data_IF_954293749560
#
_entry.id   IF_954293749560
#
_cell.length_a   1.000
_cell.length_b   1.000
_cell.length_c   1.000
_cell.angle_alpha   90.00
_cell.angle_beta   90.00
_cell.angle_gamma   90.00
#
_symmetry.space_group_name_H-M   'P 1'
#
loop_
_entity.id
_entity.type
_entity.pdbx_description
1 polymer ?
#
# COMPACT_ATOMS: atom_id res chain seq x y z
N UNK A 1 2.99 -11.77 21.13
CA UNK A 1 2.12 -10.71 20.64
C UNK A 1 3.17 -9.71 19.77
N UNK A 2 2.81 -9.17 18.72
CA UNK A 2 3.68 -8.35 17.73
C UNK A 2 3.91 -7.08 18.31
N UNK A 3 4.80 -6.78 18.28
CA UNK A 3 5.38 -5.40 18.31
C UNK A 3 4.51 -4.30 17.77
N UNK A 4 4.64 -4.74 16.41
CA UNK A 4 3.68 -4.36 15.51
C UNK A 4 3.36 -5.18 14.17
N UNK A 5 2.16 -4.58 13.13
CA UNK A 5 1.86 -5.44 12.45
C UNK A 5 1.50 -4.43 10.55
N UNK A 6 1.98 -5.30 9.97
CA UNK A 6 1.73 -4.64 8.52
C UNK A 6 1.08 -5.67 7.45
N UNK A 7 -0.41 -5.10 6.99
CA UNK A 7 -1.26 -5.57 6.54
C UNK A 7 -0.92 -5.35 5.56
N UNK A 8 -0.96 -6.48 4.31
CA UNK A 8 -0.52 -5.95 2.45
C UNK A 8 -1.96 -6.06 1.92
N UNK A 9 -1.70 -5.50 0.90
CA UNK A 9 -2.74 -5.79 -0.14
C UNK A 9 -2.81 -7.01 -1.06
N UNK A 10 -4.34 -7.07 -1.36
CA UNK A 10 -4.20 -8.35 -2.43
C UNK A 10 -5.99 -8.72 -3.10
N UNK A 11 -5.82 -9.51 -4.14
CA UNK A 11 -7.04 -9.50 -4.75
C UNK A 11 -8.57 -9.45 -4.29
N UNK A 12 -8.82 -10.25 -3.47
CA UNK A 12 -9.72 -10.86 -2.83
C UNK A 12 -10.30 -9.65 -1.86
N UNK A 13 -12.01 -9.81 -2.26
CA UNK A 13 -12.93 -8.42 -1.73
C UNK A 13 -12.95 -9.10 -0.28
N UNK A 14 -13.13 -8.23 0.99
CA UNK A 14 -13.18 -8.58 2.45
C UNK A 14 -14.97 -9.52 2.60
N UNK A 15 -15.30 -9.63 2.06
CA UNK A 15 -16.28 -10.24 2.14
C UNK A 15 -16.69 -11.35 1.75
N UNK A 16 -15.52 -11.98 0.80
CA UNK A 16 -15.21 -13.69 -0.02
C UNK A 16 -14.60 -14.50 1.20
N UNK A 17 -15.53 -14.34 2.25
CA UNK A 17 -14.90 -15.63 3.06
C UNK A 17 -15.27 -16.77 2.77
N UNK A 18 -16.02 -17.12 1.81
CA UNK A 18 -16.62 -18.81 1.12
C UNK A 18 -15.42 -19.28 0.39
N UNK A 19 -15.46 -17.91 -0.71
CA UNK A 19 -14.14 -18.47 -1.65
C UNK A 19 -12.31 -18.26 -0.88
N UNK A 20 -12.06 -17.87 0.13
CA UNK A 20 -11.03 -17.27 0.42
C UNK A 20 -11.34 -16.92 2.72
N UNK A 21 -11.17 -18.66 2.63
CA UNK A 21 -11.22 -19.08 3.83
C UNK A 21 -10.54 -18.54 5.17
N UNK A 22 -9.51 -18.14 4.84
CA UNK A 22 -8.48 -17.24 5.70
C UNK A 22 -8.62 -16.02 5.67
N UNK A 23 -9.49 -15.21 5.41
CA UNK A 23 -10.04 -14.21 5.76
C UNK A 23 -10.47 -14.06 6.82
N UNK A 24 -11.52 -15.03 7.18
CA UNK A 24 -12.20 -15.15 8.58
C UNK A 24 -10.55 -15.66 9.60
N UNK A 25 -9.95 -15.97 9.57
CA UNK A 25 -8.67 -15.92 10.49
C UNK A 25 -7.49 -14.71 10.43
N UNK A 26 -7.40 -14.01 9.42
CA UNK A 26 -6.59 -12.97 9.22
C UNK A 26 -7.85 -11.76 10.24
N UNK A 27 -9.14 -11.74 9.75
CA UNK A 27 -10.28 -10.66 10.78
C UNK A 27 -10.31 -11.32 12.04
N UNK A 28 -9.86 -12.53 12.73
CA UNK A 28 -9.84 -12.68 14.15
C UNK A 28 -8.62 -12.23 14.61
N UNK A 29 -7.26 -12.84 13.91
CA UNK A 29 -6.03 -12.03 14.24
C UNK A 29 -6.26 -10.52 14.37
N UNK A 30 -6.60 -9.38 13.58
CA UNK A 30 -6.66 -8.33 13.21
C UNK A 30 -7.51 -7.45 14.64
N UNK A 31 -8.79 -7.94 15.13
CA UNK A 31 -9.33 -7.57 15.85
C UNK A 31 -8.83 -7.89 17.17
N UNK A 32 -8.12 -9.17 17.35
CA UNK A 32 -7.31 -9.11 18.91
C UNK A 32 -5.90 -8.38 18.52
N UNK A 33 -5.23 -8.01 17.70
CA UNK A 33 -4.28 -7.00 17.90
C UNK A 33 -5.29 -5.53 17.97
N UNK A 34 -6.20 -4.85 17.48
CA UNK A 34 -6.89 -4.01 17.71
C UNK A 34 -7.02 -3.94 19.00
N UNK A 35 -8.02 -4.86 19.67
CA UNK A 35 -7.86 -4.64 20.91
C UNK A 35 -7.20 -4.68 21.64
N UNK A 36 -5.85 -5.54 21.25
CA UNK A 36 -4.49 -5.42 22.36
C UNK A 36 -3.87 -3.59 21.76
N UNK A 37 -4.18 -2.91 21.23
CA UNK A 37 -3.61 -1.79 20.93
C UNK A 37 -2.22 -2.22 20.36
N UNK A 38 -1.92 -3.06 19.34
CA UNK A 38 -1.04 -3.03 18.64
C UNK A 38 -0.86 -2.08 17.41
N UNK A 39 0.00 -1.42 17.19
CA UNK A 39 0.06 -0.71 16.45
C UNK A 39 0.32 -1.31 14.89
N UNK A 40 -0.71 -1.30 13.59
CA UNK A 40 -0.89 -1.54 12.61
C UNK A 40 -0.56 -0.57 11.84
N UNK A 41 0.25 -0.85 10.12
CA UNK A 41 -0.28 -0.46 9.05
C UNK A 41 -0.68 -0.90 7.51
N UNK A 42 -1.79 -0.76 7.42
CA UNK A 42 -2.83 -1.40 6.44
C UNK A 42 -2.88 -1.15 5.46
N UNK A 43 -3.05 -1.59 4.34
CA UNK A 43 -2.46 -1.47 2.96
C UNK A 43 -3.67 -1.92 1.83
N UNK A 44 -4.55 -1.00 1.13
CA UNK A 44 -4.97 -1.64 0.07
C UNK A 44 -6.32 -2.57 0.74
N UNK A 45 -6.18 -3.76 0.31
CA UNK A 45 -7.05 -5.04 0.99
C UNK A 45 -6.90 -5.41 2.58
N UNK A 46 -5.70 -5.10 2.98
CA UNK A 46 -5.14 -5.17 4.61
C UNK A 46 -5.57 -3.33 5.44
N UNK A 47 -6.29 -2.32 4.52
CA UNK A 47 -6.41 -1.38 4.94
C UNK A 47 -8.64 -1.55 5.38
N UNK A 48 -9.33 -2.94 3.92
CA UNK A 48 -10.23 -2.58 4.29
C UNK A 48 -10.44 -3.68 5.31
N UNK A 49 -9.58 -4.65 5.65
CA UNK A 49 -9.40 -5.51 6.83
C UNK A 49 -9.87 -4.67 8.04
N UNK A 50 -8.71 -3.82 8.28
CA UNK A 50 -8.80 -3.25 9.21
C UNK A 50 -10.03 -2.08 9.37
N UNK A 51 -10.75 -1.27 8.65
CA UNK A 51 -11.69 -0.86 8.66
C UNK A 51 -12.52 -1.76 8.78
N UNK A 52 -13.24 -2.87 8.39
CA UNK A 52 -13.82 -4.03 8.60
C UNK A 52 -14.03 -4.66 9.96
N UNK A 53 -12.69 -4.64 10.65
CA UNK A 53 -12.22 -5.44 11.90
C UNK A 53 -12.46 -4.48 12.94
N UNK A 54 -12.47 -3.12 12.61
CA UNK A 54 -13.26 -1.78 13.85
C UNK A 54 -14.72 -1.24 13.38
N UNK A 55 -15.34 -2.56 12.91
CA UNK A 55 -17.13 -2.03 12.97
C UNK A 55 -17.53 -1.36 11.77
N UNK A 56 -16.51 -1.25 10.66
CA UNK A 56 -16.75 -0.16 9.62
C UNK A 56 -17.17 -1.53 8.58
N UNK A 57 -18.15 -0.99 7.59
CA UNK A 57 -18.37 -1.55 6.20
C UNK A 57 -17.75 -1.29 4.91
N UNK A 58 -17.25 -3.00 4.23
CA UNK A 58 -17.05 -2.92 3.21
C UNK A 58 -17.23 -3.22 1.95
N UNK A 59 -17.37 -3.00 0.84
CA UNK A 59 -17.91 -2.85 0.33
C UNK A 59 -17.65 -2.08 -1.70
N UNK A 60 -18.42 -2.95 -2.79
CA UNK A 60 -18.10 -2.37 -3.79
C UNK A 60 -17.99 -0.92 -3.86
N UNK A 61 -17.54 0.27 -4.74
CA UNK A 61 -17.53 1.11 -5.39
C UNK A 61 -18.51 1.13 -6.13
N UNK A 62 -19.50 2.11 -6.35
CA UNK A 62 -20.82 2.42 -6.71
C UNK A 62 -20.09 3.09 -8.39
N UNK A 63 -18.93 3.72 -8.12
CA UNK A 63 -18.11 4.83 -9.03
C UNK A 63 -17.68 4.72 -9.98
N UNK A 64 -17.15 3.42 -10.35
CA UNK A 64 -16.29 2.81 -10.91
C UNK A 64 -14.89 2.09 -9.95
N UNK A 65 -13.79 1.54 -10.24
CA UNK A 65 -12.47 1.30 -9.63
C UNK A 65 -11.80 2.91 -10.30
N UNK A 66 -10.88 2.71 -8.97
CA UNK A 66 -9.75 3.97 -8.99
C UNK A 66 -8.28 3.73 -8.93
N UNK A 67 -7.99 3.55 -10.06
CA UNK A 67 -6.69 3.25 -11.24
C UNK A 67 -5.52 4.20 -11.26
N UNK A 68 -4.79 4.39 -10.20
CA UNK A 68 -3.26 5.40 -10.80
C UNK A 68 -3.48 6.59 -9.85
N UNK A 69 -2.68 7.84 -10.08
CA UNK A 69 -2.83 8.97 -9.32
C UNK A 69 -4.29 9.63 -8.68
N UNK A 70 -4.48 9.99 -7.89
CA UNK A 70 -5.59 10.86 -7.38
C UNK A 70 -5.47 11.63 -6.85
N UNK A 71 -6.18 13.27 -6.73
CA UNK A 71 -5.90 14.19 -5.84
C UNK A 71 -6.55 14.03 -4.70
N UNK A 72 -6.47 13.77 -3.82
CA UNK A 72 -6.84 13.36 -2.29
C UNK A 72 -7.11 14.91 -1.84
N UNK A 73 -8.14 14.51 -0.63
CA UNK A 73 -9.34 15.81 -0.42
C UNK A 73 -8.97 15.62 1.17
N UNK A 74 -8.16 16.13 1.62
CA UNK A 74 -8.14 16.48 3.45
C UNK A 74 -9.26 16.78 3.89
N UNK A 75 -9.15 15.95 4.98
CA UNK A 75 -10.47 16.33 6.14
C UNK A 75 -9.87 17.18 6.97
N UNK A 76 -11.05 17.93 7.64
CA UNK A 76 -10.30 18.79 8.62
C UNK A 76 -10.53 18.11 10.05
N UNK A 77 -10.13 17.84 10.78
CA UNK A 77 -10.56 17.68 12.37
C UNK A 77 -10.25 19.02 13.18
N UNK A 78 -11.30 19.21 14.27
CA UNK A 78 -10.65 19.70 15.70
C UNK A 78 -9.81 18.87 16.72
N UNK A 79 -9.54 17.78 16.56
CA UNK A 79 -8.86 17.10 17.46
C UNK A 79 -7.17 16.86 17.62
N UNK A 80 -7.08 17.27 18.30
CA UNK A 80 -5.36 17.16 18.26
C UNK A 80 -4.47 16.23 17.70
N UNK A 81 -5.37 14.82 17.88
CA UNK A 81 -4.73 13.70 17.84
C UNK A 81 -4.74 13.25 16.34
N UNK A 82 -5.60 13.95 15.83
CA UNK A 82 -5.61 14.05 14.60
C UNK A 82 -4.78 15.17 13.29
N UNK A 83 -5.12 16.09 13.98
CA UNK A 83 -4.11 17.34 13.33
C UNK A 83 -2.87 17.48 13.86
N UNK A 84 -2.49 16.91 15.09
CA UNK A 84 -1.03 17.29 15.47
C UNK A 84 0.26 15.88 14.83
N UNK A 85 -0.22 14.70 14.41
CA UNK A 85 -0.40 13.45 13.37
C UNK A 85 0.77 14.02 12.30
N UNK A 86 1.89 14.03 12.78
CA UNK A 86 3.52 14.52 12.12
C UNK A 86 3.40 13.46 10.72
N UNK A 87 2.99 12.37 10.84
CA UNK A 87 3.28 11.98 8.83
C UNK A 87 1.87 12.83 8.39
N UNK A 88 0.71 12.82 8.83
CA UNK A 88 -0.09 13.92 7.92
C UNK A 88 0.61 15.06 7.66
N UNK A 89 1.18 15.79 9.00
CA UNK A 89 1.84 16.93 8.50
C UNK A 89 3.10 17.34 7.51
N UNK A 90 3.15 16.02 7.40
CA UNK A 90 4.76 15.58 6.40
C UNK A 90 3.87 15.48 4.68
N UNK A 91 3.23 14.86 5.14
CA UNK A 91 2.42 14.37 3.59
C UNK A 91 1.74 15.27 2.51
N UNK A 92 1.21 16.40 3.69
CA UNK A 92 0.64 17.96 3.71
C UNK A 92 1.61 18.47 3.11
N UNK A 93 3.11 19.13 3.53
CA UNK A 93 3.67 19.88 3.92
C UNK A 93 4.29 19.43 2.07
N UNK A 94 5.08 17.91 2.10
CA UNK A 94 5.60 17.77 1.05
C UNK A 94 4.64 17.37 -0.66
N UNK A 95 3.38 17.77 -0.34
CA UNK A 95 2.39 17.26 -1.34
C UNK A 95 2.56 15.81 -1.83
N UNK A 96 3.06 14.76 -0.97
CA UNK A 96 2.98 13.66 -1.35
C UNK A 96 1.64 12.25 -1.53
N UNK A 97 0.73 13.41 -0.91
CA UNK A 97 -0.41 12.51 -1.39
C UNK A 97 -0.92 11.89 -2.31
N UNK A 98 -0.42 12.54 -3.91
CA UNK A 98 -0.82 12.04 -5.11
C UNK A 98 0.07 10.71 -5.89
N UNK A 99 1.07 10.95 -4.86
CA UNK A 99 2.15 9.98 -5.39
C UNK A 99 1.99 8.54 -4.70
N UNK A 100 0.75 8.46 -3.96
CA UNK A 100 0.41 7.35 -3.35
C UNK A 100 -0.83 7.02 -4.36
N UNK A 101 -0.01 5.82 -5.33
CA UNK A 101 -0.53 5.06 -6.42
C UNK A 101 -2.19 4.19 -5.75
N UNK A 102 -3.26 4.91 -6.41
CA UNK A 102 -4.47 3.70 -6.27
C UNK A 102 -4.48 2.73 -7.05
N UNK A 103 -5.02 1.75 -6.76
CA UNK A 103 -5.71 0.25 -7.28
C UNK A 103 -6.89 -0.39 -6.65
N UNK A 104 -7.81 -0.07 -7.02
CA UNK A 104 -8.60 -0.75 -6.22
C UNK A 104 -9.94 -0.37 -6.86
N UNK A 105 -10.82 -1.60 -6.36
CA UNK A 105 -12.84 -1.16 -6.69
C UNK A 105 -13.50 -1.02 -5.98
N UNK A 106 -13.15 -1.35 -4.65
CA UNK A 106 -13.62 -1.82 -3.33
C UNK A 106 -13.67 -0.51 -2.35
N UNK A 107 -14.24 0.19 -1.50
CA UNK A 107 -14.04 1.18 -0.52
C UNK A 107 -14.74 0.53 0.98
N UNK A 108 -14.73 1.65 2.15
CA UNK A 108 -14.96 0.78 2.68
C UNK A 108 -15.64 2.70 3.99
N UNK A 109 -16.56 2.07 5.03
CA UNK A 109 -16.86 3.26 5.96
C UNK A 109 -16.35 3.03 7.13
N UNK A 110 -16.53 4.06 8.11
CA UNK A 110 -15.57 3.46 9.36
C UNK A 110 -16.82 4.15 10.39
N UNK A 111 -16.52 3.48 11.79
CA UNK A 111 -17.44 3.64 12.56
C UNK A 111 -16.74 5.20 13.09
N UNK A 112 -16.77 5.66 14.25
CA UNK A 112 -16.10 6.83 15.31
C UNK A 112 -15.36 6.48 15.80
N UNK A 113 -15.89 5.35 16.56
CA UNK A 113 -14.73 4.56 17.72
C UNK A 113 -14.43 3.48 17.68
N UNK A 114 -13.86 2.76 17.97
CA UNK A 114 -13.45 1.47 18.48
C UNK A 114 -13.07 1.00 20.06
N UNK A 115 -13.79 -0.27 20.23
CA UNK A 115 -13.33 -0.77 21.89
C UNK A 115 -11.80 -1.30 21.88
N UNK A 116 -10.85 -0.99 22.93
CA UNK A 116 -9.72 -1.40 22.80
C UNK A 116 -10.16 -1.83 24.44
N UNK A 117 -8.43 -2.78 24.69
CA UNK A 117 -8.14 -2.97 26.35
C UNK A 117 -8.45 -1.52 27.18
N UNK A 118 -7.99 -0.83 26.69
CA UNK A 118 -7.74 0.43 27.02
C UNK A 118 -8.76 1.34 26.98
N UNK A 119 -9.95 1.00 26.57
CA UNK A 119 -11.12 1.96 26.39
C UNK A 119 -11.68 2.28 25.33
N UNK A 120 -12.76 2.94 24.61
CA UNK A 120 -12.72 3.72 23.77
C UNK A 120 -11.26 4.67 22.88
N UNK A 121 -10.99 3.83 21.42
CA UNK A 121 -10.26 4.59 20.50
C UNK A 121 -10.84 4.77 19.94
N UNK A 122 -10.91 6.36 18.99
CA UNK A 122 -11.16 6.66 18.20
C UNK A 122 -10.24 6.73 16.47
N UNK A 123 -11.37 7.11 15.53
CA UNK A 123 -11.15 6.25 14.23
C UNK A 123 -11.43 7.92 13.35
N UNK A 124 -10.83 7.91 12.77
CA UNK A 124 -10.66 9.25 11.44
C UNK A 124 -10.54 8.98 10.11
N UNK A 125 -11.31 9.19 9.52
CA UNK A 125 -10.94 9.49 8.18
C UNK A 125 -10.28 10.77 7.86
N UNK A 126 -9.37 10.90 7.65
CA UNK A 126 -8.31 11.64 7.24
C UNK A 126 -7.93 12.76 6.16
N UNK A 127 -8.56 11.32 4.78
CA UNK A 127 -8.64 11.66 3.34
C UNK A 127 -9.06 10.87 2.72
N UNK A 128 -10.19 11.66 1.37
CA UNK A 128 -10.68 10.93 0.63
C UNK A 128 -10.37 11.23 -0.68
N UNK A 129 -11.00 10.23 -1.80
CA UNK A 129 -10.71 11.21 -2.88
C UNK A 129 -12.55 11.68 -3.51
N UNK A 130 -12.43 11.81 -4.82
CA UNK A 130 -13.87 12.75 -5.16
C UNK A 130 -14.68 11.50 -5.32
N UNK A 131 -14.32 10.47 -5.40
CA UNK A 131 -14.65 8.97 -5.26
C UNK A 131 -15.35 8.14 -3.73
N UNK A 132 -14.16 8.03 -3.13
CA UNK A 132 -13.95 6.72 -2.37
C UNK A 132 -13.37 7.25 -0.72
N UNK A 133 -13.28 6.95 0.20
CA UNK A 133 -12.50 6.80 1.24
C UNK A 133 -11.52 6.58 1.19
N UNK A 134 -9.50 7.26 1.35
CA UNK A 134 -8.59 6.25 0.94
C UNK A 134 -7.45 6.58 2.15
N UNK A 135 -7.70 7.41 3.00
CA UNK A 135 -7.02 7.42 4.26
C UNK A 135 -7.49 7.42 5.37
N UNK A 136 -6.97 6.74 7.04
CA UNK A 136 -7.73 6.84 7.75
C UNK A 136 -6.42 6.46 9.10
N UNK A 137 -7.06 6.98 10.35
CA UNK A 137 -6.02 6.95 11.31
C UNK A 137 -7.26 6.01 13.08
N UNK A 138 -6.40 5.28 13.20
CA UNK A 138 -6.69 4.41 14.33
C UNK A 138 -6.05 4.88 15.76
N UNK A 139 -6.16 5.22 17.01
CA UNK A 139 -5.72 5.89 17.60
C UNK A 139 -4.71 6.24 17.50
N UNK A 140 -3.16 6.37 18.30
CA UNK A 140 -2.27 6.69 18.13
C UNK A 140 -1.30 6.40 16.80
N UNK A 141 -0.93 5.44 16.68
CA UNK A 141 -0.35 5.19 15.50
C UNK A 141 -0.50 3.70 14.11
N UNK A 142 -1.74 3.37 14.20
CA UNK A 142 -2.29 2.52 13.36
C UNK A 142 -2.62 3.50 11.95
N UNK A 143 -2.72 3.14 11.00
CA UNK A 143 -2.87 3.72 9.88
C UNK A 143 -3.63 2.77 8.97
N UNK A 144 -4.52 2.92 8.27
CA UNK A 144 -5.04 2.49 6.98
C UNK A 144 -4.89 3.26 5.27
N UNK A 145 -4.32 2.86 4.75
CA UNK A 145 -3.69 2.93 3.00
C UNK A 145 -4.70 2.56 2.22
N UNK A 146 -5.69 3.09 1.53
CA UNK A 146 -6.57 2.51 0.45
C UNK A 146 -5.98 2.43 -0.81
N UNK A 147 -4.38 3.49 -1.06
CA UNK A 147 -3.64 2.87 -2.15
C UNK A 147 -2.36 2.59 -1.47
N UNK A 148 -0.86 2.34 -2.56
CA UNK A 148 0.08 1.68 -2.48
C UNK A 148 1.27 2.55 -1.70
N UNK A 149 1.70 3.11 -1.06
CA UNK A 149 3.15 3.69 -0.51
C UNK A 149 3.92 2.21 -0.69
N UNK A 150 3.67 1.60 -0.57
CA UNK A 150 4.94 0.02 -1.03
C UNK A 150 5.35 0.20 -2.56
N UNK A 151 4.77 0.49 -3.44
CA UNK A 151 4.71 0.62 -4.42
C UNK A 151 5.82 0.97 -5.45
N UNK A 152 6.70 0.48 -5.89
CA UNK A 152 7.68 -0.14 -6.72
C UNK A 152 7.75 -0.30 -7.80
N UNK A 153 8.15 0.48 -9.33
CA UNK A 153 8.19 0.18 -10.73
C UNK A 153 7.86 -1.03 -11.03
N UNK A 154 8.41 -1.93 -10.20
CA UNK A 154 8.41 -3.25 -10.82
C UNK A 154 7.36 -4.16 -9.88
N UNK A 155 6.45 -3.88 -9.48
CA UNK A 155 5.61 -4.41 -8.62
C UNK A 155 4.37 -4.05 -9.26
N UNK A 156 4.29 -2.57 -10.05
CA UNK A 156 2.97 -2.40 -10.75
C UNK A 156 3.02 -3.35 -12.32
N UNK A 157 4.17 -3.38 -12.76
CA UNK A 157 4.25 -4.43 -14.19
C UNK A 157 4.14 -5.74 -13.73
N UNK A 158 4.54 -6.42 -12.77
CA UNK A 158 4.50 -7.83 -12.22
C UNK A 158 3.12 -7.89 -11.94
N UNK A 159 1.56 -7.04 -10.96
CA UNK A 159 0.84 -6.94 -10.80
C UNK A 159 -0.12 -6.73 -12.17
N UNK A 160 -0.23 -6.38 -12.92
CA UNK A 160 -0.29 -6.07 -14.44
C UNK A 160 -0.13 -7.15 -15.10
N UNK A 161 0.97 -7.78 -15.24
CA UNK A 161 1.33 -9.19 -15.87
C UNK A 161 0.48 -9.96 -15.11
N UNK A 162 0.48 -10.67 -13.96
CA UNK A 162 -0.27 -11.57 -13.07
C UNK A 162 -1.88 -11.46 -12.52
N UNK A 163 -2.71 -10.47 -14.00
CA UNK A 163 -3.42 -10.76 -13.99
C UNK A 163 -4.24 -10.55 -12.76
N UNK A 164 -3.99 -9.38 -12.00
CA UNK A 164 -5.08 -8.92 -10.96
C UNK A 164 -6.54 -8.56 -11.26
N UNK A 165 -7.16 -9.68 -11.37
CA UNK A 165 -8.65 -9.55 -11.97
C UNK A 165 -8.53 -9.00 -13.69
N UNK A 166 -10.23 -9.44 -13.50
CA UNK A 166 -10.74 -8.47 -14.77
C UNK A 166 -10.88 -6.72 -14.77
N UNK A 167 -10.39 -6.19 -13.41
CA UNK A 167 -10.18 -4.82 -13.73
C UNK A 167 -8.89 -4.62 -14.27
N UNK A 168 -8.11 -5.37 -14.45
CA UNK A 168 -6.87 -4.75 -15.59
C UNK A 168 -7.08 -4.90 -16.71
N UNK A 169 -7.88 -5.95 -17.25
CA UNK A 169 -8.59 -5.82 -18.31
C UNK A 169 -9.62 -4.82 -19.10
N UNK A 170 -10.79 -5.09 -18.37
CA UNK A 170 -11.54 -3.96 -17.68
C UNK A 170 -11.33 -2.15 -18.29
N UNK A 171 -10.01 -2.31 -17.92
CA UNK A 171 -9.19 -0.87 -17.58
C UNK A 171 -7.51 -0.84 -18.27
N UNK A 172 -7.66 -1.34 -19.25
CA UNK A 172 -6.22 -1.86 -19.75
C UNK A 172 -5.17 -0.50 -20.07
N UNK A 173 -6.09 0.77 -21.09
CA UNK A 173 -5.70 1.82 -21.01
C UNK A 173 -5.11 2.89 -20.03
N UNK A 174 -5.73 2.83 -18.43
CA UNK A 174 -6.05 3.40 -17.57
C UNK A 174 -5.16 2.55 -16.67
N UNK A 175 -4.37 1.50 -16.77
CA UNK A 175 -3.07 0.87 -16.13
C UNK A 175 -1.94 1.13 -17.22
N UNK A 176 -2.38 1.29 -18.39
CA UNK A 176 -1.15 1.52 -19.39
C UNK A 176 -0.89 2.75 -18.79
N UNK A 177 -1.43 3.72 -18.75
CA UNK A 177 -1.39 5.03 -18.33
C UNK A 177 -0.80 5.02 -17.13
N UNK A 178 -0.88 4.38 -15.87
CA UNK A 178 -0.71 4.64 -14.37
C UNK A 178 0.65 3.84 -14.86
N UNK A 179 1.56 2.39 -15.80
CA UNK A 179 2.44 2.34 -15.79
C UNK A 179 3.43 3.29 -16.14
N UNK A 180 3.00 4.10 -16.72
CA UNK A 180 3.91 5.30 -17.74
C UNK A 180 3.99 6.66 -16.93
N UNK A 181 3.05 6.60 -15.92
CA UNK A 181 3.15 7.79 -14.69
C UNK A 181 3.93 7.20 -14.27
N UNK A 182 4.02 6.32 -13.44
CA UNK A 182 5.01 5.38 -12.25
C UNK A 182 6.57 5.65 -12.68
N UNK A 183 6.55 4.76 -14.16
CA UNK A 183 8.13 5.36 -14.77
C UNK A 183 8.54 7.01 -14.85
N UNK A 184 7.72 7.63 -14.95
CA UNK A 184 8.35 8.92 -14.77
C UNK A 184 8.27 10.08 -13.45
N UNK A 185 7.57 9.10 -12.52
CA UNK A 185 7.04 10.00 -11.26
C UNK A 185 7.73 8.74 -9.88
N UNK A 186 8.71 7.60 -10.21
CA UNK A 186 9.09 7.16 -9.52
C UNK A 186 9.96 7.39 -8.28
N UNK A 187 10.45 8.26 -8.93
CA UNK A 187 11.49 9.04 -7.41
C UNK A 187 10.86 9.61 -6.85
N UNK A 188 9.56 10.38 -7.03
CA UNK A 188 8.98 10.75 -5.85
C UNK A 188 7.84 9.64 -5.40
N UNK A 189 7.69 8.82 -5.87
CA UNK A 189 6.61 7.41 -5.36
C UNK A 189 7.58 6.92 -4.59
N UNK A 190 9.05 6.64 -4.72
CA UNK A 190 9.60 6.09 -3.78
C UNK A 190 10.03 6.73 -2.09
N UNK A 191 9.94 8.19 -2.78
CA UNK A 191 10.31 8.98 -1.19
C UNK A 191 9.22 9.50 -0.47
N UNK A 192 7.77 9.08 -1.04
CA UNK A 192 6.44 9.40 -0.40
C UNK A 192 6.19 7.82 0.55
N UNK A 193 6.77 6.52 -0.50
CA UNK A 193 6.61 5.66 0.20
C UNK A 193 7.67 5.60 1.22
N UNK A 194 9.05 5.15 0.99
CA UNK A 194 10.34 5.72 2.17
C UNK A 194 9.47 6.32 3.05
N UNK A 195 9.19 7.87 3.14
CA UNK A 195 8.73 8.83 4.70
C UNK A 195 7.61 7.63 5.18
N UNK A 196 6.07 7.36 4.25
CA UNK A 196 5.54 6.71 5.05
C UNK A 196 5.65 5.53 6.06
N UNK A 197 6.50 4.43 4.99
CA UNK A 197 6.97 3.84 5.78
C UNK A 197 8.14 3.43 6.82
N UNK A 198 8.94 4.96 6.95
CA UNK A 198 10.08 4.62 7.83
C UNK A 198 9.42 5.52 8.85
N UNK A 199 8.57 6.80 8.67
CA UNK A 199 8.18 6.96 9.32
C UNK A 199 7.08 6.69 10.54
N UNK A 200 6.42 5.54 10.31
CA UNK A 200 5.45 4.97 10.87
C UNK A 200 6.43 3.65 11.79
N UNK A 201 7.30 3.33 11.56
CA UNK A 201 8.24 2.75 11.67
C UNK A 201 8.80 3.60 12.83
N UNK A 202 9.23 4.57 12.97
CA UNK A 202 9.32 5.29 13.39
C UNK A 202 8.31 5.68 14.95
N UNK A 203 7.40 5.92 14.39
CA UNK A 203 6.32 6.65 15.54
C UNK A 203 5.75 5.48 16.24
N UNK A 204 6.17 3.97 15.93
CA UNK A 204 6.05 2.67 16.90
C UNK A 204 6.92 2.44 17.43
N UNK A 205 8.73 2.99 16.96
CA UNK A 205 9.67 2.14 17.90
C UNK A 205 10.56 3.40 18.40
N UNK A 206 10.20 4.98 18.17
CA UNK A 206 10.46 6.01 18.71
C UNK A 206 10.48 6.43 20.63
N UNK A 207 10.17 5.07 21.02
CA UNK A 207 10.13 5.27 22.67
C UNK A 207 11.49 4.80 22.32
N UNK A 208 11.99 4.57 22.02
CA UNK A 208 14.01 3.77 21.89
C UNK A 208 14.83 5.60 20.79
N UNK A 209 13.86 6.26 19.98
CA UNK A 209 15.13 7.36 19.77
C UNK A 209 14.04 8.18 20.42
N UNK A 210 14.76 9.34 20.76
CA UNK A 210 14.27 10.78 21.60
C UNK A 210 13.28 11.48 20.82
N UNK A 211 12.26 12.23 21.62
CA UNK A 211 11.35 13.09 21.04
C UNK A 211 11.90 13.98 20.46
N UNK A 212 11.37 14.16 19.26
CA UNK A 212 12.05 15.37 18.53
C UNK A 212 10.85 16.34 18.22
N UNK A 213 10.46 17.56 19.45
CA UNK A 213 9.77 18.50 20.00
C UNK A 213 9.60 19.75 18.72
N UNK A 214 10.30 19.91 18.01
CA UNK A 214 10.30 21.16 17.51
C UNK A 214 10.30 21.18 15.63
N UNK A 215 9.57 21.90 15.02
CA UNK A 215 9.02 21.77 13.41
C UNK A 215 10.51 21.79 12.66
N UNK A 216 11.40 22.54 12.83
CA UNK A 216 12.93 22.70 12.34
C UNK A 216 13.40 21.32 12.48
N UNK A 217 13.50 20.79 14.20
CA UNK A 217 14.52 19.40 14.38
C UNK A 217 13.67 18.14 13.11
N UNK A 218 12.10 18.19 13.20
CA UNK A 218 11.95 17.66 12.64
C UNK A 218 11.93 17.34 10.95
N UNK A 219 12.34 18.80 10.16
CA UNK A 219 12.56 18.91 8.99
C UNK A 219 13.90 18.79 9.15
N UNK A 220 15.05 18.87 9.56
CA UNK A 220 16.39 18.82 9.61
C UNK A 220 16.52 16.90 10.25
N UNK A 221 15.88 16.58 10.32
CA UNK A 221 15.29 14.69 11.08
C UNK A 221 14.66 14.22 9.31
N UNK A 222 13.72 15.24 9.03
CA UNK A 222 13.64 14.18 7.82
C UNK A 222 14.47 14.42 6.31
N UNK A 223 15.41 15.90 6.42
CA UNK A 223 16.23 15.90 5.48
C UNK A 223 17.58 15.46 5.51
N UNK A 224 17.71 14.85 6.59
CA UNK A 224 19.46 14.38 7.06
C UNK A 224 18.97 12.89 7.67
N UNK A 225 18.16 12.36 7.55
CA UNK A 225 18.12 10.81 8.73
C UNK A 225 17.26 10.53 7.57
N UNK A 226 15.84 10.63 7.20
CA UNK A 226 14.97 9.58 6.39
C UNK A 226 15.70 9.93 5.10
N UNK A 227 15.41 11.33 4.25
CA UNK A 227 16.06 11.57 3.05
C UNK A 227 17.13 10.72 2.08
N UNK A 228 17.96 10.64 3.08
CA UNK A 228 19.31 10.21 2.76
C UNK A 228 19.62 9.09 2.88
N UNK A 229 18.34 8.33 4.09
CA UNK A 229 18.27 6.67 4.20
C UNK A 229 17.58 6.19 2.94
N UNK A 230 16.37 6.66 2.59
CA UNK A 230 16.14 6.14 1.41
C UNK A 230 16.48 6.97 0.14
N UNK A 231 17.88 7.42 -0.15
CA UNK A 231 18.42 7.38 -0.95
C UNK A 231 19.57 6.63 -1.24
N UNK A 232 19.67 6.06 -0.27
CA UNK A 232 20.50 4.46 -0.50
C UNK A 232 20.06 3.41 -0.39
N UNK A 233 18.71 3.43 -0.39
CA UNK A 233 17.89 2.34 -0.82
C UNK A 233 17.60 2.14 -1.93
N UNK A 234 17.00 3.39 -2.71
CA UNK A 234 16.87 4.03 -3.96
C UNK A 234 18.15 3.14 -4.70
N UNK A 235 19.76 3.75 -4.25
CA UNK A 235 20.59 2.82 -4.99
C UNK A 235 20.82 2.11 -5.39
N UNK A 236 20.34 1.04 -4.38
CA UNK A 236 20.15 -0.25 -3.87
C UNK A 236 19.35 -0.94 -4.84
N UNK A 237 17.83 -0.85 -4.39
CA UNK A 237 17.05 -1.14 -5.63
C UNK A 237 17.15 -0.65 -7.20
N UNK A 238 17.55 0.51 -7.45
CA UNK A 238 18.16 0.45 -8.88
C UNK A 238 19.14 -1.03 -9.42
N UNK A 239 20.06 -0.76 -8.50
CA UNK A 239 21.11 -2.03 -8.79
C UNK A 239 20.46 -2.69 -8.98
N UNK A 240 19.73 -3.49 -8.15
CA UNK A 240 19.33 -4.78 -8.29
C UNK A 240 18.64 -5.23 -8.89
N UNK A 241 17.74 -3.87 -9.57
CA UNK A 241 16.28 -3.72 -10.85
C UNK A 241 17.42 -3.93 -12.16
N UNK A 242 18.10 -3.33 -12.23
CA UNK A 242 19.19 -3.26 -13.23
C UNK A 242 19.70 -4.71 -13.58
N UNK A 243 19.86 -5.51 -12.75
CA UNK A 243 20.46 -6.74 -12.95
C UNK A 243 19.53 -7.75 -12.63
N UNK A 244 18.09 -7.75 -12.21
CA UNK A 244 17.17 -8.36 -12.23
C UNK A 244 16.63 -8.35 -13.75
N UNK A 245 16.19 -7.06 -14.11
CA UNK A 245 15.73 -6.63 -15.67
C UNK A 245 17.05 -7.26 -16.90
N UNK A 246 18.30 -7.71 -16.33
CA UNK A 246 19.65 -7.97 -17.20
C UNK A 246 18.78 -9.55 -17.42
N UNK A 247 18.95 -10.03 -16.09
CA UNK A 247 18.71 -11.32 -16.07
C UNK A 247 17.46 -12.12 -16.72
N UNK A 248 16.39 -11.22 -16.50
CA UNK A 248 14.88 -11.17 -16.80
C UNK A 248 14.65 -11.23 -18.35
N UNK A 249 15.90 -10.31 -18.81
CA UNK A 249 15.38 -9.94 -20.42
C UNK A 249 16.42 -11.60 -21.10
N UNK A 250 18.12 -11.84 -20.35
CA UNK A 250 18.43 -12.83 -20.96
C UNK A 250 17.86 -14.25 -21.07
N UNK A 251 17.08 -14.45 -20.28
CA UNK A 251 16.12 -15.76 -19.63
C UNK A 251 15.08 -15.60 -20.63
N UNK A 252 14.04 -14.55 -21.27
CA UNK A 252 13.50 -14.52 -22.07
C UNK A 252 13.57 -14.51 -23.70
N UNK A 253 14.99 -14.18 -23.76
CA UNK A 253 15.43 -14.07 -25.01
C UNK A 253 16.15 -15.65 -25.37
N UNK A 254 16.79 -15.96 -24.02
CA UNK A 254 16.52 -17.90 -24.54
C UNK A 254 15.57 -18.62 -24.77
N UNK A 255 14.55 -18.37 -23.63
CA UNK A 255 13.33 -19.05 -23.66
C UNK A 255 12.43 -18.56 -25.20
N UNK A 256 12.51 -17.77 -25.65
CA UNK A 256 11.69 -17.10 -26.88
C UNK A 256 12.57 -17.99 -28.21
N UNK A 257 14.00 -18.12 -28.32
CA UNK A 257 14.70 -18.93 -29.02
C UNK A 257 14.46 -20.36 -28.95
N UNK A 258 14.29 -20.50 -27.85
CA UNK A 258 13.92 -22.34 -27.62
C UNK A 258 12.45 -23.08 -28.10
N UNK A 259 11.44 -22.24 -27.71
CA UNK A 259 9.92 -23.06 -27.51
C UNK A 259 8.98 -21.95 -29.02
N UNK A 260 9.44 -20.81 -29.52
CA UNK A 260 8.65 -20.32 -30.51
C UNK A 260 9.69 -19.57 -31.64
N UNK A 261 9.64 -20.55 -32.62
CA UNK A 261 9.61 -20.60 -33.97
C UNK A 261 8.21 -19.34 -34.62
N UNK A 262 8.71 -18.12 -34.82
CA UNK A 262 7.37 -17.27 -35.29
C UNK A 262 6.12 -17.87 -35.43
N UNK A 263 5.13 -18.08 -34.87
CA UNK A 263 4.11 -17.72 -34.60
C UNK A 263 3.20 -17.06 -33.46
N UNK A 264 1.95 -16.41 -33.54
CA UNK A 264 0.82 -15.97 -32.73
C UNK A 264 -0.20 -17.03 -32.45
N UNK A 265 -0.51 -17.63 -31.40
CA UNK A 265 -1.81 -18.05 -30.59
C UNK A 265 -1.96 -17.67 -29.30
N UNK A 266 -3.23 -18.50 -28.49
CA UNK A 266 -3.66 -17.78 -27.71
C UNK A 266 -3.32 -18.20 -26.06
N UNK A 267 -3.53 -17.14 -24.66
CA UNK A 267 -2.80 -17.50 -23.58
C UNK A 267 -3.70 -17.98 -22.95
N UNK A 268 -2.76 -19.36 -22.80
CA UNK A 268 -4.15 -20.16 -21.58
C UNK A 268 -3.82 -19.65 -20.25
N UNK A 269 -5.10 -19.96 -19.67
CA UNK A 269 -5.26 -19.38 -18.15
C UNK A 269 -4.56 -20.15 -16.61
N UNK A 270 -4.26 -21.15 -17.36
CA UNK A 270 -3.40 -22.30 -16.42
C UNK A 270 -1.96 -21.90 -16.22
N UNK A 271 -1.87 -21.52 -17.61
CA UNK A 271 -0.19 -21.05 -17.53
C UNK A 271 0.17 -19.63 -17.02
N UNK A 272 -1.41 -18.44 -16.84
CA UNK A 272 -1.02 -17.34 -16.22
C UNK A 272 -0.77 -18.06 -14.72
N UNK A 273 -1.52 -18.35 -13.94
CA UNK A 273 -1.93 -18.95 -12.45
C UNK A 273 -0.06 -19.19 -12.09
N UNK A 274 0.58 -20.39 -12.91
CA UNK A 274 1.32 -21.60 -13.06
C UNK A 274 2.82 -20.10 -12.83
N UNK A 275 2.52 -19.24 -13.51
CA UNK A 275 3.92 -18.10 -13.69
C UNK A 275 3.51 -17.06 -12.67
N UNK A 276 2.74 -16.99 -12.01
CA UNK A 276 1.92 -15.86 -11.08
C UNK A 276 2.88 -16.68 -9.48
N UNK A 277 2.53 -17.87 -9.57
CA UNK A 277 2.61 -18.64 -8.23
C UNK A 277 4.18 -18.80 -7.90
N UNK A 278 5.10 -18.83 -9.12
CA UNK A 278 6.72 -18.86 -9.47
C UNK A 278 7.53 -17.57 -9.12
N UNK A 279 6.42 -16.01 -9.96
CA UNK A 279 7.17 -14.84 -9.26
C UNK A 279 6.93 -14.67 -7.83
N UNK A 280 5.59 -14.86 -6.92
CA UNK A 280 5.66 -14.81 -5.90
C UNK A 280 6.34 -15.39 -5.07
N UNK A 281 6.69 -16.76 -5.79
CA UNK A 281 8.16 -17.89 -4.36
C UNK A 281 9.73 -17.27 -4.87
N UNK A 282 9.88 -16.62 -6.35
CA UNK A 282 10.83 -15.56 -6.42
C UNK A 282 11.28 -14.09 -5.59
N UNK A 283 9.96 -13.53 -5.44
CA UNK A 283 10.12 -12.08 -4.58
C UNK A 283 10.33 -12.77 -3.17
N UNK A 284 9.85 -14.18 -2.80
CA UNK A 284 9.88 -14.41 -1.30
C UNK A 284 11.02 -14.60 -0.97
N UNK A 285 12.18 -14.22 -1.66
CA UNK A 285 13.54 -14.81 -1.51
C UNK A 285 14.31 -13.50 -0.50
N UNK A 286 14.01 -12.10 -1.53
CA UNK A 286 14.07 -10.74 -1.28
C UNK A 286 14.21 -10.03 0.23
#
# INVERSE_FOLDING_TARGET
MYDAIIILGGNPGVYEEDRFPWLRAEKHFLRRGIYDGVPMLAICLGCQLLAECTGGKVFKGTKGAEIGFKKWEWLEHSDEDATGDRLIALLKHKQLDEMIVLFHQDTFDLPYHVETKHGFEKVYLLAKTNLYNTFFKLGKNTYGFQGHPELKPEFLKVWCQAGWGDMCAKSSALVQETISHVDKHFDKISVAGDIILNMWVDMVFAERVPAVEKSHEFEHYVQHVLLPTARKSRRQSRQSMSLSLSEFRTKMNQKRTSEFGDSDSEIDQDVIEQNQRKIFEEMAFF
#
